data_IF_558696534029
#
_entry.id   IF_558696534029
#
_cell.length_a   1.000
_cell.length_b   1.000
_cell.length_c   1.000
_cell.angle_alpha   90.00
_cell.angle_beta   90.00
_cell.angle_gamma   90.00
#
_symmetry.space_group_name_H-M   'P 1'
#
loop_
_entity.id
_entity.type
_entity.pdbx_description
1 polymer ?
#
# COMPACT_ATOMS: atom_id res chain seq x y z
N UNK A 1 28.90 -37.03 71.19
CA UNK A 1 27.78 -37.03 70.73
C UNK A 1 27.23 -35.45 70.85
N UNK A 2 27.68 -34.61 69.62
CA UNK A 2 26.53 -33.11 69.67
C UNK A 2 27.10 -32.26 68.55
N UNK A 3 26.69 -33.29 67.69
CA UNK A 3 27.01 -32.02 66.46
C UNK A 3 25.71 -31.40 66.37
N UNK A 4 25.93 -30.02 65.89
CA UNK A 4 24.79 -28.83 65.57
C UNK A 4 25.25 -27.62 65.52
N UNK A 5 25.00 -26.48 64.92
CA UNK A 5 24.89 -26.10 63.80
C UNK A 5 25.10 -24.82 62.91
N UNK A 6 26.01 -25.25 61.28
CA UNK A 6 26.09 -23.50 60.76
C UNK A 6 24.48 -23.00 60.52
N UNK A 7 24.51 -21.98 61.25
CA UNK A 7 22.96 -21.13 60.51
C UNK A 7 23.53 -20.30 59.44
N UNK A 8 22.68 -20.87 58.43
CA UNK A 8 23.14 -20.16 56.66
C UNK A 8 21.89 -19.18 56.49
N UNK A 9 22.59 -17.55 56.68
CA UNK A 9 21.78 -16.52 56.62
C UNK A 9 20.92 -16.72 54.77
N UNK A 10 19.77 -17.05 55.03
CA UNK A 10 19.27 -16.61 53.94
C UNK A 10 18.85 -15.30 53.68
N UNK A 11 19.01 -14.33 52.92
CA UNK A 11 18.66 -13.03 52.35
C UNK A 11 17.66 -13.45 51.66
N UNK A 12 16.34 -13.30 52.00
CA UNK A 12 15.33 -13.34 51.02
C UNK A 12 14.92 -11.85 50.40
N UNK A 13 15.61 -11.78 49.15
CA UNK A 13 15.68 -10.59 48.45
C UNK A 13 14.32 -10.77 47.57
N UNK A 14 13.22 -9.39 48.33
CA UNK A 14 11.87 -9.31 48.38
C UNK A 14 12.02 -8.21 46.79
N UNK A 15 12.33 -8.91 45.27
CA UNK A 15 12.18 -7.63 44.67
C UNK A 15 10.63 -7.25 44.42
N UNK A 16 10.34 -5.70 44.79
CA UNK A 16 8.75 -5.54 45.08
C UNK A 16 8.99 -4.95 43.02
N UNK A 17 8.11 -5.49 42.55
CA UNK A 17 8.19 -5.09 41.21
C UNK A 17 6.63 -4.45 41.00
N UNK A 18 7.37 -3.09 41.44
CA UNK A 18 6.26 -1.69 41.20
C UNK A 18 5.37 -2.12 39.54
N UNK A 19 4.49 -2.36 39.46
CA UNK A 19 3.81 -2.41 38.21
C UNK A 19 3.34 -1.09 37.84
N UNK A 20 4.21 -0.58 37.04
CA UNK A 20 4.25 1.06 36.68
C UNK A 20 2.80 0.53 35.51
N UNK A 21 1.41 0.89 35.83
CA UNK A 21 0.55 0.56 34.55
C UNK A 21 0.73 2.05 33.94
N UNK A 22 0.76 1.64 32.50
CA UNK A 22 1.10 2.44 31.80
C UNK A 22 -0.31 2.98 31.38
N UNK A 23 -1.15 4.27 31.97
CA UNK A 23 -2.62 4.90 31.10
C UNK A 23 -2.49 5.08 29.92
N UNK A 24 -2.75 4.53 29.32
CA UNK A 24 -3.24 5.02 27.75
C UNK A 24 -3.70 7.01 27.86
N UNK A 25 -2.73 7.43 27.38
CA UNK A 25 -3.39 8.93 26.84
C UNK A 25 -4.45 8.58 25.82
N UNK A 26 -5.32 8.78 25.99
CA UNK A 26 -6.62 8.52 24.62
C UNK A 26 -6.63 9.81 24.31
N UNK A 27 -5.70 10.11 23.23
CA UNK A 27 -5.85 11.68 22.28
C UNK A 27 -7.48 12.26 21.79
N UNK A 28 -8.44 12.64 22.53
CA UNK A 28 -9.63 12.65 21.98
C UNK A 28 -9.64 13.02 20.71
N UNK A 29 -8.84 13.57 19.61
CA UNK A 29 -8.67 13.84 18.39
C UNK A 29 -8.11 12.97 17.41
N UNK A 30 -7.73 11.30 18.19
CA UNK A 30 -7.45 10.49 17.31
C UNK A 30 -8.49 9.58 16.36
N UNK A 31 -8.42 9.46 15.31
CA UNK A 31 -9.56 9.00 14.49
C UNK A 31 -10.08 7.55 14.52
N UNK A 32 -11.45 7.64 14.75
CA UNK A 32 -11.79 6.20 15.54
C UNK A 32 -11.54 5.50 14.19
N UNK A 33 -10.91 4.37 14.55
CA UNK A 33 -10.45 3.38 12.95
C UNK A 33 -10.89 2.43 13.27
N UNK A 34 -12.40 2.39 13.93
CA UNK A 34 -13.04 0.80 14.16
C UNK A 34 -13.50 0.82 12.41
N UNK A 35 -13.41 -0.69 11.87
CA UNK A 35 -13.83 -0.85 10.45
C UNK A 35 -13.15 0.24 9.27
N UNK A 36 -12.24 1.18 9.53
CA UNK A 36 -11.24 1.74 8.86
C UNK A 36 -10.15 1.41 8.58
N UNK A 37 -9.79 0.03 9.18
CA UNK A 37 -8.50 -0.31 9.15
C UNK A 37 -7.60 -0.52 7.67
N UNK A 38 -6.60 -0.19 7.52
CA UNK A 38 -6.07 -0.32 5.46
C UNK A 38 -4.52 -0.89 5.83
N UNK A 39 -4.43 -1.85 5.29
CA UNK A 39 -3.01 -2.66 5.33
C UNK A 39 -2.63 -2.10 3.34
N UNK A 40 -1.52 -1.40 3.37
CA UNK A 40 -0.52 -1.27 2.22
C UNK A 40 -0.08 -2.42 2.02
N UNK A 41 -0.35 -3.69 1.09
CA UNK A 41 0.20 -4.56 0.31
C UNK A 41 1.53 -4.15 0.16
N UNK A 42 2.90 -4.67 -0.06
CA UNK A 42 3.71 -4.09 -0.79
C UNK A 42 4.02 -4.82 -1.81
N UNK A 43 4.00 -4.52 -3.10
CA UNK A 43 4.11 -4.95 -4.13
C UNK A 43 5.91 -4.82 -5.21
N UNK A 44 6.32 -5.71 -5.59
CA UNK A 44 7.63 -5.77 -6.42
C UNK A 44 7.47 -4.48 -7.42
N UNK A 45 8.06 -3.42 -7.30
CA UNK A 45 8.39 -2.07 -8.05
C UNK A 45 7.91 -2.53 -9.81
N UNK A 46 8.27 -3.20 -10.32
CA UNK A 46 7.40 -3.66 -11.69
C UNK A 46 5.82 -3.59 -11.59
N UNK A 47 5.13 -3.82 -10.65
CA UNK A 47 3.43 -3.42 -10.24
C UNK A 47 3.32 -1.87 -10.21
N UNK A 48 4.50 -1.07 -10.00
CA UNK A 48 4.04 0.55 -9.95
C UNK A 48 5.24 1.15 -10.46
N UNK A 49 6.53 1.71 -9.31
CA UNK A 49 7.34 2.40 -9.68
C UNK A 49 7.96 2.62 -11.19
N UNK A 50 8.38 1.60 -11.48
CA UNK A 50 8.99 0.90 -12.38
C UNK A 50 8.13 1.43 -14.25
N UNK A 51 6.88 1.53 -13.81
CA UNK A 51 6.18 1.49 -14.68
C UNK A 51 6.41 3.28 -15.16
N UNK A 52 6.48 4.14 -14.11
CA UNK A 52 7.08 5.25 -14.41
C UNK A 52 8.27 5.92 -14.96
N UNK A 53 9.55 4.67 -15.18
CA UNK A 53 11.04 4.94 -15.22
C UNK A 53 10.86 5.70 -16.64
N UNK A 54 9.90 5.04 -17.75
CA UNK A 54 10.27 5.01 -19.06
C UNK A 54 8.63 6.07 -19.49
N UNK A 55 8.63 7.00 -18.65
CA UNK A 55 7.23 7.88 -18.63
C UNK A 55 7.66 8.58 -20.30
N UNK A 56 8.03 8.86 -20.98
CA UNK A 56 8.25 9.31 -22.32
C UNK A 56 8.65 8.57 -23.32
N UNK A 57 8.46 6.78 -23.31
CA UNK A 57 8.87 6.33 -24.33
C UNK A 57 7.28 5.21 -24.30
N UNK A 58 6.23 5.91 -24.27
CA UNK A 58 5.23 4.60 -24.57
C UNK A 58 4.94 5.45 -26.16
N UNK A 59 4.70 4.44 -26.84
CA UNK A 59 4.56 4.21 -28.56
C UNK A 59 3.17 5.24 -28.93
N UNK A 60 2.08 5.44 -28.13
CA UNK A 60 0.65 6.01 -28.68
C UNK A 60 0.19 6.88 -27.67
N UNK A 61 0.95 7.32 -26.36
CA UNK A 61 0.82 8.14 -25.41
C UNK A 61 1.75 9.31 -25.33
N UNK A 62 1.60 10.44 -25.12
CA UNK A 62 2.58 11.94 -24.82
C UNK A 62 3.67 11.52 -23.67
N UNK A 63 4.65 12.19 -24.24
CA UNK A 63 5.70 12.16 -22.87
C UNK A 63 4.79 12.85 -21.17
N UNK A 64 4.63 12.11 -20.70
CA UNK A 64 3.58 12.28 -19.26
C UNK A 64 4.72 12.20 -18.07
N UNK A 65 6.13 12.37 -18.39
CA UNK A 65 7.00 12.76 -17.74
C UNK A 65 6.44 14.00 -16.69
N UNK A 66 6.09 15.20 -17.46
CA UNK A 66 5.77 16.26 -16.38
C UNK A 66 4.51 16.28 -15.45
N UNK A 67 3.58 14.91 -15.59
CA UNK A 67 2.67 15.12 -15.00
C UNK A 67 3.27 14.33 -13.08
N UNK A 68 4.55 13.63 -13.16
CA UNK A 68 4.81 12.71 -12.12
C UNK A 68 5.37 14.00 -11.23
N UNK A 69 5.85 14.93 -11.00
CA UNK A 69 5.80 16.19 -10.17
C UNK A 69 4.84 16.07 -9.43
N UNK A 70 5.10 16.34 -7.99
CA UNK A 70 3.92 16.82 -6.78
C UNK A 70 3.17 15.08 -6.36
N UNK A 71 4.13 14.09 -6.72
CA UNK A 71 3.45 12.65 -6.82
C UNK A 71 2.56 12.58 -7.56
N UNK A 72 2.31 12.81 -8.83
CA UNK A 72 1.33 12.90 -9.73
C UNK A 72 0.43 13.26 -10.11
N UNK A 73 0.24 15.00 -8.95
CA UNK A 73 -0.36 16.19 -9.36
C UNK A 73 0.20 16.73 -10.45
N UNK A 74 1.32 16.77 -11.03
CA UNK A 74 1.81 17.36 -11.92
C UNK A 74 2.55 18.93 -11.52
N UNK A 75 2.96 19.86 -12.47
CA UNK A 75 3.32 20.71 -12.42
C UNK A 75 2.68 22.45 -11.88
N UNK A 76 2.72 23.17 -10.76
CA UNK A 76 2.23 24.19 -10.48
C UNK A 76 1.67 25.00 -11.65
N UNK A 77 -0.22 25.28 -11.64
CA UNK A 77 0.00 26.52 -12.78
C UNK A 77 0.26 27.45 -12.80
N UNK A 78 0.69 28.47 -11.86
CA UNK A 78 1.73 29.41 -11.46
C UNK A 78 2.72 28.74 -10.29
N UNK A 79 3.88 30.06 -10.29
CA UNK A 79 4.43 29.87 -8.93
C UNK A 79 4.30 29.53 -7.72
N UNK A 80 3.28 31.18 -7.94
CA UNK A 80 2.50 31.24 -6.42
C UNK A 80 1.49 30.05 -6.25
N UNK A 81 1.16 29.14 -6.71
CA UNK A 81 0.03 28.29 -6.27
C UNK A 81 0.34 27.30 -5.46
N UNK A 82 -0.75 27.09 -4.63
CA UNK A 82 -0.76 26.26 -3.73
C UNK A 82 -1.79 25.07 -3.91
N UNK A 83 -2.65 25.19 -4.72
CA UNK A 83 -3.81 24.13 -4.52
C UNK A 83 -3.64 23.53 -5.96
N UNK A 84 -3.22 24.73 -7.11
CA UNK A 84 -3.97 24.13 -8.97
C UNK A 84 -2.38 23.87 -9.10
N UNK A 85 -2.89 22.62 -9.52
CA UNK A 85 -1.85 21.44 -10.43
C UNK A 85 -1.89 21.29 -11.88
N UNK A 86 -1.06 21.10 -12.85
CA UNK A 86 -1.74 20.74 -14.17
C UNK A 86 -1.26 18.97 -14.00
N UNK A 87 -2.28 18.60 -13.71
CA UNK A 87 -2.16 17.14 -13.65
C UNK A 87 -2.63 16.40 -15.00
N UNK A 88 -2.87 14.83 -15.14
CA UNK A 88 -3.00 14.45 -16.06
C UNK A 88 -4.04 12.90 -15.51
N UNK A 89 -4.76 12.68 -15.97
CA UNK A 89 -6.02 11.50 -15.60
C UNK A 89 -5.48 9.80 -14.98
N UNK A 90 -4.26 10.06 -16.25
CA UNK A 90 -3.69 8.36 -15.72
C UNK A 90 -2.63 8.42 -14.41
N UNK A 91 -2.65 9.89 -13.99
CA UNK A 91 -1.55 9.63 -12.92
C UNK A 91 -2.41 9.57 -11.30
N UNK A 92 -3.87 9.11 -11.63
CA UNK A 92 -4.66 8.69 -10.46
C UNK A 92 -4.51 7.70 -9.81
N UNK A 93 -3.28 6.91 -10.13
CA UNK A 93 -3.10 5.72 -9.19
C UNK A 93 -2.12 6.50 -8.33
N UNK A 94 -1.21 6.79 -9.17
CA UNK A 94 0.06 7.44 -8.43
C UNK A 94 -0.43 8.84 -7.39
N UNK A 95 -1.04 9.49 -7.41
CA UNK A 95 -2.06 10.41 -6.84
C UNK A 95 -2.81 9.30 -5.34
N UNK A 96 -3.46 8.89 -6.42
CA UNK A 96 -4.43 7.94 -4.94
C UNK A 96 -3.35 6.73 -4.15
N UNK A 97 -2.08 6.20 -4.27
CA UNK A 97 -1.14 5.54 -3.82
C UNK A 97 -0.35 6.55 -2.70
N UNK A 98 -0.61 7.96 -3.55
CA UNK A 98 0.59 8.84 -2.16
C UNK A 98 -0.52 9.58 -0.84
N UNK A 99 -1.64 9.51 -1.98
CA UNK A 99 -2.67 9.72 -0.32
C UNK A 99 -2.98 8.90 0.54
N UNK A 100 -2.79 7.41 0.46
CA UNK A 100 -3.22 6.47 0.92
C UNK A 100 -2.23 6.38 1.79
N UNK A 101 -0.84 6.50 1.86
CA UNK A 101 0.03 6.89 2.66
C UNK A 101 -0.08 7.67 3.80
N UNK A 102 -0.74 8.66 3.65
CA UNK A 102 -1.05 9.94 4.42
C UNK A 102 -2.79 9.44 5.29
N UNK A 103 -2.72 8.01 5.31
CA UNK A 103 -4.16 7.87 5.56
C UNK A 103 -3.91 7.51 7.21
N UNK A 104 -5.16 7.87 7.78
CA UNK A 104 -4.73 7.95 9.10
C UNK A 104 -5.33 6.35 9.80
N UNK A 105 -5.68 5.90 9.28
CA UNK A 105 -5.70 4.15 9.77
C UNK A 105 -5.20 3.11 9.03
N UNK A 106 -4.22 3.45 9.16
CA UNK A 106 -2.92 2.39 8.62
C UNK A 106 -2.61 1.11 9.34
N UNK A 107 -2.32 -0.01 8.83
CA UNK A 107 -1.61 -1.30 10.02
C UNK A 107 -0.74 -1.75 9.24
N UNK A 108 0.51 -1.86 10.14
CA UNK A 108 1.22 -2.79 9.52
C UNK A 108 0.71 -4.50 9.36
N UNK A 109 0.02 -4.76 10.24
CA UNK A 109 -0.42 -6.05 10.20
C UNK A 109 -1.58 -6.23 9.38
N UNK A 110 -1.40 -7.02 8.22
CA UNK A 110 -2.98 -7.09 7.45
C UNK A 110 -3.93 -8.45 8.02
N UNK A 111 -3.49 -9.03 9.16
CA UNK A 111 -4.75 -9.50 9.77
C UNK A 111 -5.39 -8.55 10.66
N UNK A 112 -5.05 -7.35 10.68
CA UNK A 112 -5.96 -6.41 11.43
C UNK A 112 -7.01 -5.61 10.64
N UNK A 113 -6.45 -5.51 9.19
CA UNK A 113 -6.96 -4.68 8.46
C UNK A 113 -8.49 -5.33 7.95
N UNK A 114 -9.49 -3.88 7.57
CA UNK A 114 -10.51 -4.12 7.17
C UNK A 114 -10.50 -4.78 5.42
N UNK A 115 -9.54 -3.46 5.12
CA UNK A 115 -9.39 -3.59 3.37
C UNK A 115 -7.68 -3.96 3.48
N UNK A 116 -7.67 -4.25 2.23
CA UNK A 116 -5.84 -4.41 1.67
C UNK A 116 -5.79 -3.18 0.18
N UNK A 117 -5.02 -2.68 0.40
CA UNK A 117 -4.97 -1.55 -0.70
C UNK A 117 -3.88 -2.59 -1.58
N UNK A 118 -3.95 -2.77 -2.91
CA UNK A 118 -3.08 -3.12 -3.63
C UNK A 118 -2.12 -1.74 -4.53
N UNK A 119 -1.31 -1.36 -4.21
CA UNK A 119 -0.65 0.13 -5.04
C UNK A 119 -0.36 -0.30 -6.54
N UNK A 120 -1.03 -1.26 -7.52
CA UNK A 120 -0.96 -1.50 -8.78
C UNK A 120 -1.06 -0.40 -9.57
N UNK A 121 0.08 -0.07 -10.29
CA UNK A 121 -0.95 1.25 -11.51
C UNK A 121 -1.17 0.21 -12.81
N UNK A 122 -2.21 -0.31 -12.87
CA UNK A 122 -2.73 -1.42 -13.77
C UNK A 122 -3.18 -0.34 -14.74
N UNK A 123 -3.67 1.04 -14.67
CA UNK A 123 -4.04 1.64 -15.95
C UNK A 123 -2.69 2.06 -17.24
N UNK A 124 -1.49 2.52 -16.23
CA UNK A 124 -0.37 2.60 -17.05
C UNK A 124 0.25 1.29 -17.99
N UNK A 125 0.20 0.21 -16.90
CA UNK A 125 0.56 -1.34 -17.33
C UNK A 125 -0.87 -1.73 -18.04
N UNK A 126 -1.29 -1.12 -18.43
CA UNK A 126 -2.34 -1.49 -19.75
C UNK A 126 -1.88 -0.95 -20.75
N UNK A 127 -0.91 0.23 -20.91
CA UNK A 127 -0.66 0.63 -22.52
C UNK A 127 0.07 0.08 -22.79
N UNK A 128 0.94 -0.91 -22.81
CA UNK A 128 1.47 -2.00 -23.42
C UNK A 128 0.90 -2.88 -24.37
N UNK A 129 -0.66 -3.15 -23.89
CA UNK A 129 -1.55 -4.25 -24.29
C UNK A 129 -2.73 -3.52 -25.10
N UNK A 130 -2.58 -2.02 -24.60
CA UNK A 130 -3.25 -1.01 -25.43
C UNK A 130 -3.06 -0.57 -26.78
N UNK A 131 -2.12 -0.63 -27.24
CA UNK A 131 -1.42 0.52 -27.81
C UNK A 131 -0.28 -0.20 -27.93
N UNK A 132 0.52 -1.10 -27.04
CA UNK A 132 2.13 -1.77 -27.33
C UNK A 132 2.20 -2.97 -27.99
N UNK A 133 3.58 -3.60 -28.41
CA UNK A 133 3.41 -5.04 -29.22
C UNK A 133 2.53 -5.86 -28.23
N UNK A 134 1.79 -6.05 -27.10
CA UNK A 134 1.98 -6.79 -26.07
C UNK A 134 -0.11 -7.43 -26.81
N UNK A 135 -0.55 -6.15 -27.36
CA UNK A 135 -1.72 -5.92 -27.76
C UNK A 135 -2.43 -7.78 -27.97
N UNK A 136 -1.97 -8.93 -28.71
CA UNK A 136 -2.61 -9.60 -28.97
C UNK A 136 -2.05 -10.78 -27.23
N UNK A 137 -2.10 -9.94 -26.49
CA UNK A 137 -1.23 -11.15 -25.23
C UNK A 137 -2.57 -10.51 -23.83
N UNK A 138 -3.46 -9.39 -24.33
CA UNK A 138 -3.99 -8.41 -23.46
C UNK A 138 -4.85 -9.43 -21.98
N UNK A 139 -5.01 -10.82 -22.60
CA UNK A 139 -5.60 -11.79 -21.86
C UNK A 139 -4.37 -12.24 -20.22
N UNK A 140 -3.19 -11.41 -20.71
CA UNK A 140 -2.24 -11.75 -19.66
C UNK A 140 -2.22 -10.48 -18.70
N UNK A 141 -3.00 -9.47 -18.96
CA UNK A 141 -2.87 -8.04 -18.14
C UNK A 141 -2.89 -8.58 -16.52
N UNK A 142 -2.47 -8.03 -15.79
CA UNK A 142 -2.91 -8.42 -14.36
C UNK A 142 -2.85 -10.19 -13.60
N UNK A 143 -2.20 -10.97 -14.79
CA UNK A 143 -1.65 -12.57 -14.35
C UNK A 143 -0.42 -12.28 -13.48
N UNK A 144 -0.08 -12.10 -13.71
CA UNK A 144 1.39 -11.78 -13.04
C UNK A 144 1.38 -10.86 -11.51
N UNK A 145 0.13 -10.19 -11.83
CA UNK A 145 0.10 -9.55 -10.12
C UNK A 145 -0.53 -10.51 -9.27
N UNK A 146 -1.61 -11.25 -9.82
CA UNK A 146 -2.50 -12.16 -8.97
C UNK A 146 -1.40 -13.45 -8.66
N UNK A 147 -0.33 -13.46 -9.73
CA UNK A 147 0.18 -15.10 -9.35
C UNK A 147 1.16 -14.52 -7.86
N UNK A 148 1.82 -13.32 -7.80
CA UNK A 148 2.45 -12.95 -6.83
C UNK A 148 1.73 -12.90 -5.95
N UNK A 149 0.46 -12.48 -5.38
CA UNK A 149 -0.90 -12.37 -4.46
C UNK A 149 -0.97 -14.02 -3.99
N UNK A 150 -0.52 -15.08 -4.78
CA UNK A 150 -1.21 -15.78 -4.56
C UNK A 150 0.20 -16.92 -3.59
N UNK A 151 1.26 -16.25 -4.34
CA UNK A 151 2.86 -16.81 -3.84
C UNK A 151 3.63 -16.34 -3.09
N UNK A 152 3.31 -15.14 -2.75
CA UNK A 152 3.82 -14.04 -1.65
C UNK A 152 2.82 -13.87 -0.53
N UNK A 153 2.96 -14.16 0.91
CA UNK A 153 2.40 -14.53 1.94
C UNK A 153 0.62 -14.89 1.67
N UNK A 154 0.51 -15.62 1.38
CA UNK A 154 -0.70 -16.26 0.42
C UNK A 154 -1.84 -16.76 1.62
N UNK A 155 -1.86 -16.62 2.57
CA UNK A 155 -2.57 -15.78 3.69
C UNK A 155 -3.56 -14.91 3.55
N UNK A 156 -2.94 -14.11 3.79
CA UNK A 156 -3.32 -12.44 3.79
C UNK A 156 -4.43 -12.69 2.45
N UNK A 157 -3.99 -13.29 0.86
CA UNK A 157 -4.93 -13.31 0.27
C UNK A 157 -6.12 -14.52 0.24
N UNK A 158 -5.92 -15.25 1.07
CA UNK A 158 -7.23 -16.56 1.17
C UNK A 158 -8.27 -16.37 2.31
N UNK A 159 -7.53 -15.56 3.22
CA UNK A 159 -8.22 -15.35 4.11
C UNK A 159 -9.90 -14.81 3.37
N UNK A 160 -10.28 -13.89 2.85
CA UNK A 160 -10.92 -13.33 2.74
C UNK A 160 -10.95 -13.68 0.78
N UNK A 161 -10.68 -14.63 -0.09
CA UNK A 161 -10.40 -15.02 -1.49
C UNK A 161 -10.38 -13.55 -2.18
N UNK A 162 -9.73 -12.80 -1.49
CA UNK A 162 -9.20 -11.37 -2.06
C UNK A 162 -10.22 -10.32 -2.15
N UNK A 163 -11.79 -10.88 -1.74
CA UNK A 163 -12.56 -9.88 -1.49
C UNK A 163 -12.48 -8.55 -0.89
N UNK A 164 -11.82 -8.65 -0.09
CA UNK A 164 -11.31 -6.98 1.26
C UNK A 164 -9.79 -6.57 -0.05
N UNK A 165 -9.62 -6.98 -0.81
CA UNK A 165 -8.36 -6.14 -1.36
C UNK A 165 -8.94 -5.33 -2.87
N UNK A 166 -8.01 -4.29 -2.61
CA UNK A 166 -9.01 -3.42 -3.91
C UNK A 166 -8.01 -2.60 -4.52
N UNK A 167 -7.88 -1.99 -5.29
CA UNK A 167 -6.65 -0.81 -6.14
C UNK A 167 -7.84 0.29 -7.12
N UNK A 168 -7.30 1.12 -7.49
CA UNK A 168 -7.74 1.94 -8.20
C UNK A 168 -7.27 2.32 -10.18
N UNK A 169 -8.01 2.31 -10.96
CA UNK A 169 -7.53 2.31 -12.14
C UNK A 169 -7.71 3.54 -12.92
N UNK A 170 -6.71 4.43 -13.70
CA UNK A 170 -6.29 5.53 -13.88
C UNK A 170 -7.64 5.57 -15.43
N UNK A 171 -7.67 4.73 -15.71
CA UNK A 171 -8.71 4.32 -17.26
C UNK A 171 -9.97 4.08 -17.44
N UNK A 172 -10.90 4.58 -18.23
CA UNK A 172 -11.75 4.36 -18.31
C UNK A 172 -12.32 2.44 -18.42
N UNK A 173 -13.47 1.93 -18.17
CA UNK A 173 -13.72 0.36 -18.05
C UNK A 173 -13.85 0.01 -18.98
N UNK A 174 -13.94 0.52 -20.45
CA UNK A 174 -14.42 -0.07 -21.86
C UNK A 174 -12.42 -0.01 -21.87
N UNK A 175 -11.11 -0.07 -21.43
CA UNK A 175 -10.38 -0.27 -21.74
C UNK A 175 -9.69 -1.45 -21.08
N UNK A 176 -10.99 -2.12 -20.25
CA UNK A 176 -10.32 -3.26 -19.63
C UNK A 176 -11.51 -5.02 -20.25
N UNK A 177 -12.67 -4.06 -21.09
CA UNK A 177 -13.25 -4.78 -21.57
C UNK A 177 -12.85 -6.06 -22.09
N UNK A 178 -12.82 -6.95 -22.24
CA UNK A 178 -12.72 -7.74 -24.20
C UNK A 178 -14.16 -7.53 -24.67
N UNK A 179 -13.88 -7.83 -25.80
CA UNK A 179 -15.13 -8.01 -27.05
C UNK A 179 -15.62 -9.46 -26.73
N UNK A 180 -17.30 -9.40 -26.23
CA UNK A 180 -17.68 -11.24 -26.39
C UNK A 180 -17.40 -11.73 -27.38
#
# INVERSE_FOLDING_TARGET
MASRPRILIWVAFFFFFEFVFCESVVDPDAPECTNRWIHIRRLPTRFNLDLLTNCSEYPVFDDFCPYLANHGLGQKTHNNSHSWYRTDPLMLELVFHRRMLEYPCLTSDPSAADAIFLPYYGGIDAIRYLFGPEVNSSFEHGLELYEFLQQDSPEVWSRNGGHDHFTVLARPAWDFSQSL
#
